data_IF_975929070673
#
_entry.id   IF_975929070673
#
_cell.length_a   1.000
_cell.length_b   1.000
_cell.length_c   1.000
_cell.angle_alpha   90.00
_cell.angle_beta   90.00
_cell.angle_gamma   90.00
#
_symmetry.space_group_name_H-M   'P 1'
#
loop_
_entity.id
_entity.type
_entity.pdbx_description
1 polymer ?
#
# COMPACT_ATOMS: atom_id res chain seq x y z
N UNK A 1 -17.92 8.19 2.58
CA UNK A 1 -16.39 8.74 2.42
C UNK A 1 -15.80 9.25 4.06
N UNK A 2 -14.94 8.39 4.12
CA UNK A 2 -14.92 8.64 5.71
C UNK A 2 -14.11 9.87 5.46
N UNK A 3 -13.60 10.51 7.01
CA UNK A 3 -13.26 11.78 6.81
C UNK A 3 -12.15 11.89 7.13
N UNK A 4 -10.56 12.61 6.82
CA UNK A 4 -9.29 12.04 7.18
C UNK A 4 -8.95 11.96 8.49
N UNK A 5 -9.36 12.17 10.10
CA UNK A 5 -9.72 12.36 10.62
C UNK A 5 -10.07 10.73 11.26
N UNK A 6 -10.93 10.10 10.73
CA UNK A 6 -11.11 8.50 10.93
C UNK A 6 -10.37 8.05 10.56
N UNK A 7 -9.53 8.15 9.28
CA UNK A 7 -8.48 7.24 8.74
C UNK A 7 -7.56 7.58 9.85
N UNK A 8 -6.76 8.52 10.26
CA UNK A 8 -6.24 8.77 11.48
C UNK A 8 -6.19 8.13 12.62
N UNK A 9 -7.47 8.02 12.93
CA UNK A 9 -8.28 7.10 14.36
C UNK A 9 -8.08 5.65 14.07
N UNK A 10 -8.00 5.11 12.83
CA UNK A 10 -8.15 3.96 12.96
C UNK A 10 -6.57 3.55 12.35
N UNK A 11 -5.59 3.82 11.74
CA UNK A 11 -4.35 3.73 11.83
C UNK A 11 -3.47 3.50 13.15
N UNK A 12 -3.65 4.61 14.07
CA UNK A 12 -3.61 4.56 15.85
C UNK A 12 -4.08 3.04 16.32
N UNK A 13 -5.36 2.57 16.10
CA UNK A 13 -5.43 1.24 16.65
C UNK A 13 -5.02 0.49 16.28
N UNK A 14 -4.82 0.15 14.55
CA UNK A 14 -3.87 -1.52 14.08
C UNK A 14 -2.41 -1.09 14.56
N UNK A 15 -1.87 -0.03 14.76
CA UNK A 15 -0.27 0.55 15.38
C UNK A 15 -0.38 -0.16 16.65
N UNK A 16 -1.52 0.17 17.68
CA UNK A 16 -1.71 -0.42 18.95
C UNK A 16 -1.33 -1.57 18.66
N UNK A 17 -2.21 -2.30 18.39
CA UNK A 17 -2.49 -3.70 17.89
C UNK A 17 -1.27 -4.48 17.87
N UNK A 18 -0.55 -3.93 16.64
CA UNK A 18 0.42 -4.55 16.47
C UNK A 18 1.72 -4.16 17.34
N UNK A 19 1.33 -3.68 18.37
CA UNK A 19 2.71 -2.80 19.63
C UNK A 19 3.43 -2.47 18.92
N UNK A 20 3.39 -1.72 17.79
CA UNK A 20 3.85 -0.27 16.86
C UNK A 20 3.86 1.22 17.34
N UNK A 21 4.61 1.78 17.32
CA UNK A 21 4.44 3.26 17.14
C UNK A 21 3.75 3.65 15.70
N UNK A 22 2.87 4.81 15.61
CA UNK A 22 2.23 4.96 14.67
C UNK A 22 2.96 5.16 12.98
N UNK A 23 4.34 5.55 13.37
CA UNK A 23 5.59 6.20 12.71
C UNK A 23 6.39 5.04 12.25
N UNK A 24 6.37 3.69 13.13
CA UNK A 24 6.26 2.42 12.71
C UNK A 24 5.61 1.64 11.73
N UNK A 25 4.18 1.63 11.90
CA UNK A 25 3.29 1.39 11.20
C UNK A 25 2.79 2.07 9.84
N UNK A 26 3.54 3.45 9.25
CA UNK A 26 3.75 4.36 8.67
C UNK A 26 4.66 3.32 7.65
N UNK A 27 5.81 3.35 8.26
CA UNK A 27 6.99 2.78 8.03
C UNK A 27 6.86 0.95 7.29
N UNK A 28 6.02 0.52 7.74
CA UNK A 28 5.45 -1.11 7.65
C UNK A 28 4.34 -1.12 6.35
N UNK A 29 3.48 0.44 6.46
CA UNK A 29 2.92 0.43 5.14
C UNK A 29 3.93 0.63 3.85
N UNK A 30 4.86 1.59 4.08
CA UNK A 30 5.48 1.98 2.84
C UNK A 30 6.59 0.53 2.89
N UNK A 31 6.81 0.12 3.67
CA UNK A 31 7.84 -1.62 2.83
C UNK A 31 6.96 -2.43 1.92
N UNK A 32 5.23 -2.52 2.23
CA UNK A 32 4.44 -3.24 1.72
C UNK A 32 4.21 -2.30 0.24
N UNK A 33 4.51 -1.01 0.27
CA UNK A 33 4.14 -0.47 -1.01
C UNK A 33 5.93 -0.54 -2.09
N UNK A 34 6.50 -0.84 -1.54
CA UNK A 34 8.10 -0.73 -2.11
C UNK A 34 7.94 -2.56 -2.63
N UNK A 35 7.52 -3.51 -1.63
CA UNK A 35 7.46 -4.96 -2.17
C UNK A 35 6.23 -5.20 -3.24
N UNK A 36 5.73 -3.83 -3.31
CA UNK A 36 4.27 -3.69 -4.61
C UNK A 36 5.07 -3.46 -5.78
N UNK A 37 5.88 -2.11 -5.91
CA UNK A 37 6.51 -1.69 -6.62
C UNK A 37 7.82 -2.62 -7.17
N UNK A 38 8.25 -3.06 -6.67
CA UNK A 38 9.20 -4.46 -6.86
C UNK A 38 8.03 -5.79 -8.00
N UNK A 39 7.09 -5.89 -7.12
CA UNK A 39 6.46 -6.60 -8.00
C UNK A 39 6.03 -5.99 -9.55
N UNK A 40 6.09 -4.74 -9.12
CA UNK A 40 5.48 -4.20 -10.92
C UNK A 40 6.82 -3.97 -11.80
N UNK A 41 7.47 -4.41 -11.12
CA UNK A 41 9.24 -3.92 -12.34
C UNK A 41 9.41 -5.14 -12.40
N UNK A 42 8.44 -6.30 -12.52
CA UNK A 42 9.17 -7.95 -12.54
C UNK A 42 8.39 -8.33 -14.48
N UNK A 43 9.89 -8.06 -14.85
CA UNK A 43 8.71 -8.28 -16.56
C UNK A 43 7.79 -9.34 -16.73
N UNK A 44 7.56 -10.59 -15.96
CA UNK A 44 6.20 -11.61 -16.52
C UNK A 44 5.09 -10.36 -15.73
N UNK A 45 4.88 -9.79 -15.28
CA UNK A 45 3.78 -8.95 -14.84
C UNK A 45 3.47 -7.86 -15.41
N UNK A 46 3.97 -8.19 -16.63
CA UNK A 46 3.83 -6.55 -17.46
C UNK A 46 5.01 -5.52 -17.17
N UNK A 47 5.82 -5.69 -16.54
CA UNK A 47 7.45 -4.80 -16.07
C UNK A 47 7.50 -4.45 -17.34
N UNK A 48 7.47 -3.36 -18.50
CA UNK A 48 8.18 -2.72 -19.02
C UNK A 48 9.39 -2.22 -19.47
N UNK A 49 10.32 -2.17 -20.20
CA UNK A 49 11.49 -1.75 -20.46
C UNK A 49 11.37 -0.16 -20.04
N UNK A 50 12.27 0.05 -19.02
CA UNK A 50 12.02 1.81 -18.30
C UNK A 50 11.23 1.70 -17.67
N UNK A 51 10.64 1.21 -16.03
CA UNK A 51 10.12 1.28 -15.06
C UNK A 51 11.28 0.69 -14.94
N UNK A 52 11.67 1.66 -13.22
CA UNK A 52 12.59 0.99 -12.36
C UNK A 52 12.26 1.03 -11.00
N UNK A 53 12.46 0.51 -10.32
CA UNK A 53 12.22 0.87 -8.85
C UNK A 53 12.14 1.82 -8.37
N UNK A 54 13.16 2.99 -8.64
CA UNK A 54 13.60 4.34 -8.27
C UNK A 54 12.22 4.99 -8.35
N UNK A 55 12.20 4.93 -10.21
CA UNK A 55 11.37 5.92 -11.00
C UNK A 55 9.98 6.00 -9.77
N UNK A 56 9.12 4.58 -9.61
CA UNK A 56 8.30 3.74 -8.75
C UNK A 56 8.26 4.50 -7.12
N UNK A 57 8.83 4.48 -6.44
CA UNK A 57 8.74 4.44 -5.02
C UNK A 57 8.94 6.07 -4.98
N UNK A 58 9.63 7.16 -6.07
CA UNK A 58 9.67 8.34 -5.95
C UNK A 58 8.42 9.14 -6.63
N UNK A 59 7.41 8.09 -7.01
CA UNK A 59 6.34 9.42 -7.56
C UNK A 59 5.28 9.44 -6.79
N UNK A 60 4.98 10.73 -6.37
CA UNK A 60 4.00 11.21 -5.70
C UNK A 60 2.47 10.77 -5.58
N UNK A 61 2.29 10.33 -6.84
CA UNK A 61 0.83 10.26 -7.41
C UNK A 61 0.58 8.89 -7.36
N UNK A 62 1.78 8.35 -7.11
CA UNK A 62 2.03 6.78 -7.33
C UNK A 62 1.98 6.22 -5.70
N UNK A 63 2.21 7.01 -4.57
CA UNK A 63 2.68 6.69 -3.64
C UNK A 63 1.18 6.88 -2.80
N UNK A 64 0.37 8.30 -3.38
CA UNK A 64 -0.50 8.50 -2.89
C UNK A 64 -2.06 7.53 -3.46
N UNK A 65 -1.99 7.37 -4.27
CA UNK A 65 -2.55 6.02 -5.11
C UNK A 65 -2.84 5.17 -4.37
N UNK A 66 -1.53 4.61 -3.74
CA UNK A 66 -1.57 3.39 -2.94
C UNK A 66 -1.60 3.49 -2.03
N UNK A 67 -1.52 4.26 -1.39
CA UNK A 67 -2.29 5.02 0.57
C UNK A 67 -4.05 4.90 0.16
N UNK A 68 -4.19 5.17 -0.59
CA UNK A 68 -5.41 5.11 -1.17
C UNK A 68 -6.41 3.68 -1.02
N UNK A 69 -5.67 2.69 -2.02
CA UNK A 69 -5.71 1.42 -2.12
C UNK A 69 -5.57 0.76 -1.00
N UNK A 70 -4.34 1.26 0.03
CA UNK A 70 -4.24 0.65 1.39
C UNK A 70 -5.15 0.73 2.47
N UNK A 71 -5.55 2.03 2.49
CA UNK A 71 -6.96 2.41 2.96
C UNK A 71 -8.04 1.68 2.80
N UNK A 72 -8.30 1.49 1.19
CA UNK A 72 -9.68 0.90 1.38
C UNK A 72 -9.94 -0.28 1.38
N UNK A 73 -8.60 -1.06 0.72
CA UNK A 73 -8.85 -2.46 0.81
C UNK A 73 -8.18 -2.96 1.72
N UNK A 74 -7.37 -2.90 3.00
CA UNK A 74 -6.65 -3.37 4.06
C UNK A 74 -7.11 -2.38 4.71
N UNK A 75 -7.19 -1.60 5.32
CA UNK A 75 -7.46 -0.87 6.41
C UNK A 75 -8.86 -0.66 7.12
N UNK A 76 -10.02 -0.67 6.15
CA UNK A 76 -11.22 -0.43 5.68
C UNK A 76 -11.73 -2.09 5.98
N UNK A 77 -11.42 -2.64 5.05
CA UNK A 77 -11.61 -4.62 4.73
C UNK A 77 -11.27 -4.75 6.56
N UNK A 78 -10.26 -5.05 7.34
CA UNK A 78 -10.06 -5.06 8.51
C UNK A 78 -11.07 -4.67 9.46
N UNK A 79 -11.16 -3.13 9.44
CA UNK A 79 -12.09 -2.50 10.12
C UNK A 79 -13.69 -3.00 9.90
N UNK A 80 -13.99 -3.71 8.96
CA UNK A 80 -15.51 -4.08 8.81
C UNK A 80 -15.89 -5.54 8.92
N UNK A 81 -14.70 -6.08 9.12
CA UNK A 81 -14.63 -7.71 9.71
C UNK A 81 -13.99 -8.10 11.07
N UNK A 82 -12.86 -6.99 11.44
CA UNK A 82 -12.65 -7.49 12.82
C UNK A 82 -12.87 -6.24 13.72
N UNK A 83 -13.05 -5.11 13.50
CA UNK A 83 -12.41 -3.66 14.04
C UNK A 83 -13.55 -3.52 15.34
N UNK A 84 -14.32 -4.97 15.63
CA UNK A 84 -15.36 -4.59 16.99
C UNK A 84 -14.64 -5.48 17.60
N UNK A 85 -13.28 -6.61 17.53
CA UNK A 85 -12.80 -7.63 18.22
C UNK A 85 -11.28 -7.71 17.79
N UNK A 86 -10.81 -6.09 17.53
CA UNK A 86 -9.56 -6.88 16.98
C UNK A 86 -8.65 -6.69 17.87
N UNK A 87 -8.77 -6.28 19.34
CA UNK A 87 -8.13 -7.30 20.60
C UNK A 87 -7.87 -8.19 20.64
N UNK A 88 -8.50 -9.12 20.54
CA UNK A 88 -8.34 -10.77 19.97
C UNK A 88 -7.04 -11.26 19.80
N UNK A 89 -6.55 -10.51 18.27
CA UNK A 89 -5.71 -11.07 17.68
C UNK A 89 -4.24 -10.35 18.24
N UNK A 90 -3.17 -11.37 18.08
CA UNK A 90 -1.68 -11.50 18.38
C UNK A 90 -1.22 -10.08 16.94
N UNK A 91 -0.37 -9.50 17.77
CA UNK A 91 0.39 -8.69 16.60
C UNK A 91 0.82 -9.64 15.46
N UNK A 92 1.30 -10.81 15.41
CA UNK A 92 1.28 -12.11 14.51
C UNK A 92 0.94 -12.28 13.55
N UNK A 93 -0.67 -12.43 14.43
CA UNK A 93 -2.20 -12.43 13.53
C UNK A 93 -2.21 -11.52 12.79
N UNK A 94 -2.17 -10.19 13.08
CA UNK A 94 -2.77 -8.93 13.13
C UNK A 94 -2.22 -8.76 11.52
N UNK A 95 -0.93 -8.97 11.37
CA UNK A 95 0.81 -8.63 10.35
C UNK A 95 -0.17 -9.40 9.43
N UNK A 96 -0.47 -10.72 9.60
CA UNK A 96 -0.71 -11.73 9.26
C UNK A 96 -1.93 -11.63 8.14
N UNK A 97 -3.14 -10.56 9.16
CA UNK A 97 -3.97 -10.39 7.81
C UNK A 97 -3.59 -9.34 6.99
N UNK A 98 -2.62 -8.35 7.80
CA UNK A 98 -2.62 -7.04 7.13
C UNK A 98 -1.97 -7.65 5.64
N UNK A 99 -1.29 -8.54 5.88
CA UNK A 99 -0.39 -9.14 4.52
C UNK A 99 -1.14 -9.71 3.38
N UNK A 100 -2.35 -10.68 4.01
CA UNK A 100 -3.57 -10.86 3.29
C UNK A 100 -4.07 -10.10 2.30
N UNK A 101 -4.71 -8.75 3.08
CA UNK A 101 -5.61 -8.39 2.42
C UNK A 101 -4.65 -7.12 1.59
N UNK A 102 -3.37 -7.53 2.11
CA UNK A 102 -2.36 -6.06 0.99
C UNK A 102 -1.95 -6.63 -0.57
N UNK A 103 -2.21 -7.79 -0.38
CA UNK A 103 -2.30 -8.61 -2.15
C UNK A 103 -3.19 -8.57 -2.82
N UNK A 104 -4.46 -8.20 -2.21
CA UNK A 104 -5.41 -7.65 -2.76
C UNK A 104 -5.28 -6.41 -3.76
N UNK A 105 -4.22 -5.42 -3.44
CA UNK A 105 -4.09 -4.27 -3.81
C UNK A 105 -3.07 -4.65 -5.71
N UNK A 106 -2.96 -5.75 -5.41
CA UNK A 106 -2.22 -6.52 -6.93
C UNK A 106 -3.05 -6.49 -7.62
N UNK A 107 -4.73 -6.89 -7.46
CA UNK A 107 -5.99 -7.10 -8.40
C UNK A 107 -6.03 -6.30 -9.36
N UNK A 108 -5.72 -4.95 -7.94
CA UNK A 108 -5.96 -3.55 -8.88
C UNK A 108 -4.80 -2.50 -9.64
N UNK A 109 -4.58 -3.06 -10.69
CA UNK A 109 -3.71 -3.25 -11.08
C UNK A 109 -3.42 -1.57 -11.78
N UNK A 110 -2.79 -0.44 -11.80
CA UNK A 110 -3.14 0.60 -12.28
C UNK A 110 -2.67 1.36 -13.58
N UNK A 111 -2.95 0.25 -14.53
CA UNK A 111 -2.27 0.37 -15.85
C UNK A 111 -1.75 1.70 -16.51
N UNK A 112 -3.51 2.70 -16.31
CA UNK A 112 -2.85 3.71 -16.96
C UNK A 112 -1.87 4.66 -16.30
N UNK A 113 -1.99 4.60 -14.66
CA UNK A 113 -0.76 5.44 -14.27
C UNK A 113 0.37 5.17 -14.53
N UNK A 114 0.92 4.13 -14.48
CA UNK A 114 2.11 2.96 -14.78
C UNK A 114 2.42 3.24 -16.25
N UNK A 115 1.49 3.62 -17.04
CA UNK A 115 1.85 4.25 -18.76
C UNK A 115 2.11 5.46 -18.79
N UNK A 116 1.37 6.59 -18.03
CA UNK A 116 2.25 7.87 -17.75
C UNK A 116 3.59 7.92 -17.33
N UNK A 117 3.39 7.23 -16.32
CA UNK A 117 4.90 7.50 -15.54
C UNK A 117 5.54 7.22 -16.42
N UNK A 118 6.18 6.03 -17.59
CA UNK A 118 6.77 5.19 -17.78
C UNK A 118 7.13 6.73 -19.18
N UNK A 119 5.86 6.86 -19.37
CA UNK A 119 5.94 7.85 -20.95
C UNK A 119 6.73 9.52 -20.63
N UNK A 120 6.54 9.57 -19.40
CA UNK A 120 7.58 10.64 -18.88
C UNK A 120 8.78 10.27 -18.57
N UNK A 121 9.34 9.11 -17.67
CA UNK A 121 10.70 9.30 -17.75
C UNK A 121 11.18 9.16 -19.05
N UNK A 122 10.74 8.37 -20.20
CA UNK A 122 11.18 8.23 -21.25
C UNK A 122 11.49 9.74 -22.30
N UNK A 123 10.73 10.69 -21.83
CA UNK A 123 11.43 12.05 -22.57
C UNK A 123 12.30 13.11 -21.41
N UNK A 124 12.49 12.08 -20.36
CA UNK A 124 13.41 12.93 -19.76
C UNK A 124 14.86 12.77 -19.62
N UNK A 125 15.06 11.43 -20.89
CA UNK A 125 16.87 10.82 -21.07
C UNK A 125 17.05 11.12 -22.31
N UNK A 126 16.33 11.79 -23.18
CA UNK A 126 16.41 12.88 -24.40
C UNK A 126 17.00 14.15 -24.38
#
# INVERSE_FOLDING_TARGET
MNTIPQQITYRHALAHQLGLTYLQYENLRYQFYIDWCIHLCTPSLGGGRGRTLKTLITHDTLINWYDDQWYALVEQTIHRHYGQDISIYTPEEMLYLISLYAVNILDYYPSVLLKKITARAARTEH
#
